data_IF_929479133706
#
_entry.id   IF_929479133706
#
_cell.length_a   1.000
_cell.length_b   1.000
_cell.length_c   1.000
_cell.angle_alpha   90.00
_cell.angle_beta   90.00
_cell.angle_gamma   90.00
#
_symmetry.space_group_name_H-M   'P 1'
#
loop_
_entity.id
_entity.type
_entity.pdbx_description
1 polymer ?
#
# COMPACT_ATOMS: atom_id res chain seq x y z
N UNK A 1 -19.25 -19.89 -11.96
CA UNK A 1 -19.51 -19.40 -10.21
C UNK A 1 -18.44 -19.07 -9.91
N UNK A 2 -17.82 -18.08 -9.91
CA UNK A 2 -16.22 -17.40 -9.52
C UNK A 2 -16.75 -16.72 -8.24
N UNK A 3 -16.36 -17.08 -7.59
CA UNK A 3 -16.32 -16.07 -5.65
C UNK A 3 -15.51 -15.75 -5.53
N UNK A 4 -15.67 -14.17 -5.64
CA UNK A 4 -14.55 -13.06 -5.67
C UNK A 4 -14.36 -12.86 -4.37
N UNK A 5 -13.15 -13.62 -3.88
CA UNK A 5 -12.67 -13.34 -2.36
C UNK A 5 -12.22 -11.85 -2.45
N UNK A 6 -12.77 -10.70 -2.02
CA UNK A 6 -12.11 -9.49 -2.11
C UNK A 6 -11.20 -9.18 -1.05
N UNK A 7 -10.18 -10.32 -0.75
CA UNK A 7 -8.94 -9.69 -0.15
C UNK A 7 -9.04 -8.48 0.49
N UNK A 8 -9.46 -7.75 0.96
CA UNK A 8 -9.06 -6.27 1.31
C UNK A 8 -7.10 -6.16 1.96
N UNK A 9 -5.91 -6.34 1.33
CA UNK A 9 -5.00 -6.14 1.74
C UNK A 9 -4.56 -5.35 2.98
N UNK A 10 -4.29 -6.27 4.98
CA UNK A 10 -4.42 -5.13 5.28
C UNK A 10 -3.13 -4.74 5.78
N UNK A 11 -2.88 -3.74 5.29
CA UNK A 11 -2.09 -2.36 5.75
C UNK A 11 -1.58 -2.11 7.02
N UNK A 12 -0.46 -1.69 7.47
CA UNK A 12 0.05 -1.28 8.59
C UNK A 12 -0.80 0.42 8.74
N UNK A 13 -1.24 0.47 10.17
CA UNK A 13 -1.89 1.30 10.57
C UNK A 13 -1.09 2.76 10.77
N UNK A 14 -1.33 3.89 9.90
CA UNK A 14 -0.50 5.19 9.70
C UNK A 14 -1.07 6.31 11.32
N UNK A 15 -0.21 6.29 12.05
CA UNK A 15 -0.54 6.98 13.25
C UNK A 15 -2.07 6.82 13.81
N UNK A 16 -2.08 5.19 13.78
CA UNK A 16 -3.08 4.58 14.80
C UNK A 16 -4.28 4.54 13.97
N UNK A 17 -4.74 5.27 12.61
CA UNK A 17 -6.08 5.16 11.92
C UNK A 17 -5.63 4.16 11.27
N UNK A 18 -6.77 3.15 10.89
CA UNK A 18 -6.61 2.04 9.75
C UNK A 18 -6.47 2.92 7.95
N UNK A 19 -5.90 2.27 7.65
CA UNK A 19 -5.49 2.78 5.93
C UNK A 19 -6.85 1.39 5.17
N UNK A 20 -7.98 1.98 4.83
CA UNK A 20 -8.75 1.25 4.02
C UNK A 20 -8.16 0.93 2.66
N UNK A 21 -7.72 0.07 2.14
CA UNK A 21 -7.75 0.06 0.75
C UNK A 21 -8.37 -1.15 -0.43
N UNK A 22 -9.30 -0.69 -1.00
CA UNK A 22 -10.37 -1.63 -2.09
C UNK A 22 -10.30 -1.54 -3.20
N UNK A 23 -10.20 -2.66 -3.83
CA UNK A 23 -9.82 -3.00 -5.41
C UNK A 23 -11.06 -3.73 -5.30
N UNK A 24 -11.73 -2.88 -6.51
CA UNK A 24 -12.80 -3.72 -7.14
C UNK A 24 -13.12 -4.34 -8.43
N UNK A 25 -11.34 -4.44 -8.96
CA UNK A 25 -11.30 -5.52 -9.55
C UNK A 25 -12.37 -5.08 -10.76
N UNK A 26 -12.60 -4.36 -11.33
CA UNK A 26 -13.66 -4.21 -12.58
C UNK A 26 -13.58 -5.22 -13.49
N UNK A 27 -14.45 -5.86 -14.33
CA UNK A 27 -14.90 -6.97 -15.83
C UNK A 27 -13.20 -6.45 -16.54
N UNK A 28 -12.26 -5.78 -16.49
CA UNK A 28 -10.80 -6.11 -17.41
C UNK A 28 -9.87 -6.45 -16.55
N UNK A 29 -9.79 -7.82 -16.22
CA UNK A 29 -8.71 -8.64 -15.53
C UNK A 29 -7.49 -8.41 -15.14
N UNK A 30 -7.88 -8.34 -13.56
CA UNK A 30 -6.77 -8.76 -12.96
C UNK A 30 -5.20 -8.28 -13.07
N UNK A 31 -4.55 -8.85 -14.22
CA UNK A 31 -3.22 -8.00 -14.54
C UNK A 31 -3.26 -6.89 -15.67
N UNK A 32 -3.86 -6.44 -16.08
CA UNK A 32 -4.05 -5.58 -17.14
C UNK A 32 -4.44 -3.94 -16.37
N UNK A 33 -4.97 -4.66 -15.80
CA UNK A 33 -5.02 -3.06 -14.18
C UNK A 33 -3.78 -2.86 -13.17
N UNK A 34 -3.26 -3.88 -13.09
CA UNK A 34 -1.72 -3.82 -12.28
C UNK A 34 -1.31 -3.58 -13.46
N UNK A 35 -1.04 -3.65 -14.69
CA UNK A 35 0.25 -3.13 -15.12
C UNK A 35 -0.04 -1.63 -15.41
N UNK A 36 -1.15 -1.37 -15.93
CA UNK A 36 -1.51 -0.20 -15.96
C UNK A 36 -1.65 0.79 -14.82
N UNK A 37 -1.36 0.35 -13.29
CA UNK A 37 -0.77 1.05 -12.41
C UNK A 37 0.29 0.87 -12.07
N UNK A 38 1.25 -0.11 -12.29
CA UNK A 38 2.16 -0.05 -12.50
C UNK A 38 2.85 1.27 -13.45
N UNK A 39 2.48 0.83 -14.69
CA UNK A 39 2.74 1.93 -15.32
C UNK A 39 3.06 3.42 -14.98
N UNK A 40 1.54 3.96 -14.37
CA UNK A 40 0.91 5.34 -13.81
C UNK A 40 2.01 5.78 -12.80
N UNK A 41 2.52 4.45 -11.47
CA UNK A 41 3.09 4.63 -10.87
C UNK A 41 4.64 4.74 -11.30
N UNK A 42 5.25 3.86 -12.00
CA UNK A 42 6.52 4.32 -12.90
C UNK A 42 6.74 5.90 -13.31
N UNK A 43 5.84 6.18 -13.74
CA UNK A 43 6.13 7.88 -14.23
C UNK A 43 6.07 8.89 -14.11
N UNK A 44 4.85 8.83 -12.75
CA UNK A 44 4.21 9.53 -11.74
C UNK A 44 4.87 9.18 -10.16
N UNK A 45 5.54 8.78 -9.47
CA UNK A 45 6.02 8.36 -8.73
C UNK A 45 4.78 8.58 -7.64
N UNK A 46 3.93 8.30 -7.45
CA UNK A 46 2.37 8.09 -6.92
C UNK A 46 2.83 8.46 -5.30
N UNK A 47 3.34 7.14 -5.11
CA UNK A 47 3.56 6.58 -3.98
C UNK A 47 5.11 6.74 -3.39
N UNK A 48 5.96 7.37 -4.18
CA UNK A 48 7.04 8.63 -3.69
C UNK A 48 6.29 9.91 -3.52
N UNK A 49 5.75 10.32 -3.58
CA UNK A 49 4.94 11.73 -3.74
C UNK A 49 4.04 11.95 -2.58
N UNK A 50 3.33 10.71 -2.48
CA UNK A 50 2.33 10.89 -1.43
C UNK A 50 2.99 10.50 -0.13
N UNK A 51 4.18 8.85 -0.26
CA UNK A 51 4.93 9.02 1.17
C UNK A 51 5.77 10.16 1.44
N UNK A 52 6.25 11.11 0.85
CA UNK A 52 7.43 12.42 1.13
C UNK A 52 6.24 13.29 1.89
N UNK A 53 4.97 13.16 1.64
CA UNK A 53 4.45 13.93 3.18
C UNK A 53 3.92 13.57 4.31
N UNK A 54 4.76 12.27 4.07
CA UNK A 54 4.09 11.42 5.84
C UNK A 54 5.80 11.08 6.29
N UNK A 55 6.28 11.51 7.86
CA UNK A 55 7.01 11.28 8.67
C UNK A 55 7.09 9.76 8.91
N UNK A 56 8.13 9.06 7.94
CA UNK A 56 8.38 7.99 8.63
C UNK A 56 9.22 7.76 10.28
N UNK A 57 8.67 7.13 11.07
CA UNK A 57 9.13 6.81 12.43
C UNK A 57 9.88 5.53 12.37
N UNK A 58 9.88 5.13 11.05
CA UNK A 58 10.24 3.46 11.15
C UNK A 58 11.68 3.37 10.75
N UNK A 59 11.87 4.77 10.52
CA UNK A 59 13.67 4.82 9.88
C UNK A 59 14.70 4.17 11.08
N UNK A 60 15.34 3.41 10.58
CA UNK A 60 16.24 2.20 11.59
C UNK A 60 17.42 3.96 12.28
N UNK A 61 17.35 5.29 12.18
CA UNK A 61 17.80 6.09 12.83
C UNK A 61 17.03 6.42 14.33
N UNK A 62 15.30 5.94 14.23
CA UNK A 62 14.17 6.01 15.26
C UNK A 62 13.70 4.77 15.67
N UNK A 63 14.42 3.66 15.05
CA UNK A 63 14.12 2.22 15.81
C UNK A 63 15.05 2.55 16.91
N UNK A 64 14.88 3.07 18.28
CA UNK A 64 15.66 2.49 19.49
C UNK A 64 15.78 0.64 19.40
N UNK A 65 16.88 0.71 19.73
CA UNK A 65 17.49 -0.63 20.44
C UNK A 65 16.37 -1.14 21.39
N UNK A 66 15.18 -1.63 20.50
CA UNK A 66 14.51 -2.60 21.62
C UNK A 66 14.78 -3.94 21.89
N UNK A 67 15.99 -4.35 22.92
CA UNK A 67 16.60 -5.42 22.71
C UNK A 67 15.50 -6.13 23.72
N UNK A 68 14.78 -6.94 23.15
CA UNK A 68 14.34 -8.03 23.67
C UNK A 68 14.80 -8.95 24.61
N UNK A 69 14.87 -8.30 25.95
CA UNK A 69 14.57 -9.10 27.50
C UNK A 69 13.67 -10.79 27.32
#
# INVERSE_FOLDING_TARGET
MIQSSSTTPALSPLNGKPILLNFDGAEMSSDAGLTLLREVERRADLAGLVASCLTDLNRPEFVGDHQLK
#
